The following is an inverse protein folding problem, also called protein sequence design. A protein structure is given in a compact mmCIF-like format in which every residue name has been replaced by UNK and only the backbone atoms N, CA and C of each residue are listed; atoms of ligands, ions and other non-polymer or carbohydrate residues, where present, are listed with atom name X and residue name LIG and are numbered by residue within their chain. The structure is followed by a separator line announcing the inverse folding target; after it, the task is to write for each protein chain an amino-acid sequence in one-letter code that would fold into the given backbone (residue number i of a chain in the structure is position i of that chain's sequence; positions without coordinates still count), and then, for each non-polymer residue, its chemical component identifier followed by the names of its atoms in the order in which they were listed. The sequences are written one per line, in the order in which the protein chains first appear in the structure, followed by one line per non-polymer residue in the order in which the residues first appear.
data_IF_612343798982
#
_entry.id   IF_612343798982
#
_cell.length_a   1.000
_cell.length_b   1.000
_cell.length_c   1.000
_cell.angle_alpha   90.00
_cell.angle_beta   90.00
_cell.angle_gamma   90.00
#
_symmetry.space_group_name_H-M   'P 1'
#
loop_
_entity.id
_entity.type
_entity.pdbx_description
1 polymer ?
#
# COMPACT_ATOMS: atom_id res chain seq x y z
N UNK A 1 17.99 6.34 -65.31
CA UNK A 1 16.87 6.21 -64.04
C UNK A 1 16.94 5.51 -62.61
N UNK A 2 17.13 6.30 -62.18
CA UNK A 2 17.59 5.96 -61.09
C UNK A 2 16.08 6.50 -59.70
N UNK A 3 16.10 4.84 -59.68
CA UNK A 3 14.46 4.45 -58.72
C UNK A 3 15.16 5.02 -57.21
N UNK A 4 14.28 5.76 -56.33
CA UNK A 4 13.90 6.26 -55.28
C UNK A 4 12.91 5.46 -54.71
N UNK A 5 13.50 4.94 -53.49
CA UNK A 5 12.98 3.73 -52.39
C UNK A 5 13.00 4.64 -51.13
N UNK A 6 11.44 4.70 -51.09
CA UNK A 6 10.83 5.60 -49.86
C UNK A 6 10.43 4.94 -48.73
N UNK A 7 11.61 5.14 -48.17
CA UNK A 7 11.46 4.30 -46.83
C UNK A 7 10.25 4.57 -45.44
N UNK A 8 9.59 4.23 -45.19
CA UNK A 8 8.20 4.55 -44.45
C UNK A 8 8.70 3.98 -43.12
N UNK A 9 8.96 5.44 -42.71
CA UNK A 9 8.89 5.11 -40.83
C UNK A 9 7.38 5.16 -39.84
N UNK A 10 6.97 3.72 -39.63
CA UNK A 10 6.50 3.27 -38.88
C UNK A 10 6.44 4.03 -37.37
N UNK A 11 5.49 5.42 -37.09
CA UNK A 11 5.63 6.06 -35.83
C UNK A 11 4.72 4.77 -34.70
N UNK A 12 5.29 4.05 -33.86
CA UNK A 12 5.20 3.14 -32.70
C UNK A 12 4.18 3.99 -32.26
N UNK A 13 3.26 4.24 -31.57
CA UNK A 13 2.75 4.75 -30.04
C UNK A 13 2.65 4.00 -28.99
N UNK A 14 3.86 4.76 -28.43
CA UNK A 14 3.42 4.76 -26.83
C UNK A 14 2.65 4.72 -26.34
N UNK A 15 1.27 4.35 -25.78
CA UNK A 15 0.56 4.30 -24.70
C UNK A 15 1.19 4.77 -23.41
N UNK A 16 0.90 5.79 -22.39
CA UNK A 16 1.30 6.60 -21.37
C UNK A 16 1.05 5.18 -20.25
N UNK A 17 1.53 4.64 -19.52
CA UNK A 17 1.67 3.63 -18.62
C UNK A 17 1.05 4.66 -17.52
N UNK A 18 -0.36 4.38 -17.31
CA UNK A 18 -1.81 5.01 -16.52
C UNK A 18 -0.88 4.96 -14.85
N UNK A 19 0.00 5.89 -14.38
CA UNK A 19 0.02 5.96 -13.01
C UNK A 19 -1.03 6.69 -12.29
N UNK A 20 -1.91 6.06 -11.42
CA UNK A 20 -2.74 6.92 -10.86
C UNK A 20 -2.53 7.53 -10.14
N UNK A 21 -3.20 8.81 -10.07
CA UNK A 21 -3.16 10.29 -9.79
C UNK A 21 -2.43 10.37 -8.47
N UNK A 22 -1.23 10.89 -7.98
CA UNK A 22 -0.58 11.05 -7.05
C UNK A 22 -1.69 11.35 -5.83
N UNK A 23 -1.37 10.46 -4.59
CA UNK A 23 -1.93 10.78 -3.59
C UNK A 23 -1.90 12.24 -2.88
N UNK A 24 -3.58 12.72 -2.62
CA UNK A 24 -3.54 14.44 -2.02
C UNK A 24 -2.46 14.05 -0.32
N UNK A 25 -1.58 14.37 -0.39
CA UNK A 25 -0.89 14.95 0.88
C UNK A 25 -1.50 15.22 2.04
N UNK A 26 -2.51 15.48 1.90
CA UNK A 26 -3.72 15.40 3.19
C UNK A 26 -4.38 14.41 3.56
N UNK A 27 -4.42 13.24 2.49
CA UNK A 27 -4.99 11.76 2.90
C UNK A 27 -4.22 11.24 4.00
N UNK A 28 -5.33 10.51 4.97
CA UNK A 28 -5.29 10.23 6.05
C UNK A 28 -4.28 9.02 6.10
N UNK A 29 -4.12 8.11 5.31
CA UNK A 29 -3.50 7.03 5.19
C UNK A 29 -1.88 7.32 5.49
N UNK A 30 -1.48 8.73 5.00
CA UNK A 30 -0.01 9.24 4.70
C UNK A 30 0.55 8.89 5.99
N UNK A 31 1.62 8.53 6.38
CA UNK A 31 2.33 8.63 7.13
C UNK A 31 2.58 6.82 7.89
N UNK A 32 3.30 7.34 9.22
CA UNK A 32 3.72 6.10 9.99
C UNK A 32 3.13 5.42 10.73
N UNK A 33 2.96 4.19 10.61
CA UNK A 33 1.66 3.46 11.96
C UNK A 33 2.14 2.17 12.25
N UNK A 34 1.98 1.64 13.77
CA UNK A 34 2.27 0.74 14.29
C UNK A 34 1.27 0.13 14.33
N UNK A 35 1.24 -1.28 14.20
CA UNK A 35 0.43 -2.16 14.88
C UNK A 35 1.39 -3.10 16.25
N UNK A 36 0.40 -3.33 17.42
CA UNK A 36 0.30 -4.21 18.00
C UNK A 36 0.13 -5.17 17.89
N UNK A 37 0.50 -6.74 17.96
CA UNK A 37 -0.30 -7.71 17.48
C UNK A 37 -0.94 -8.10 19.04
N UNK A 38 -2.10 -9.05 19.08
CA UNK A 38 -2.57 -9.39 20.58
C UNK A 38 -1.04 -10.57 21.28
N UNK A 39 -1.20 -10.17 22.17
CA UNK A 39 -0.38 -10.82 23.28
C UNK A 39 1.40 -9.91 23.22
N UNK A 40 1.13 -9.28 22.44
CA UNK A 40 2.73 -7.75 22.87
C UNK A 40 3.61 -8.37 22.55
N UNK A 41 3.77 -9.52 22.02
CA UNK A 41 5.83 -10.11 21.47
C UNK A 41 6.27 -9.54 20.33
N UNK A 42 5.15 -8.95 19.32
CA UNK A 42 5.27 -8.10 18.60
C UNK A 42 4.22 -6.84 17.59
N UNK A 43 5.48 -6.26 17.12
CA UNK A 43 4.88 -4.97 16.63
C UNK A 43 4.93 -5.15 14.95
N UNK A 44 4.56 -4.48 14.27
CA UNK A 44 4.34 -4.27 12.60
C UNK A 44 4.30 -2.58 12.88
N UNK A 45 5.31 -1.95 11.68
CA UNK A 45 4.89 -1.13 11.07
C UNK A 45 5.01 -1.15 10.16
N UNK A 46 4.11 0.36 9.22
CA UNK A 46 3.83 0.52 8.22
C UNK A 46 3.83 1.72 7.52
N UNK A 47 4.75 2.19 6.42
CA UNK A 47 4.75 3.85 5.99
C UNK A 47 4.09 3.68 4.86
N UNK A 48 3.40 4.30 4.90
CA UNK A 48 2.54 4.69 3.74
C UNK A 48 2.88 6.04 3.28
N UNK A 49 3.26 6.13 1.39
CA UNK A 49 4.23 7.30 1.11
C UNK A 49 3.30 8.13 0.02
N UNK A 50 3.42 9.32 0.00
CA UNK A 50 2.77 10.23 -1.21
C UNK A 50 3.13 9.50 -2.94
N UNK A 51 3.82 8.48 -3.19
CA UNK A 51 4.19 8.36 -4.40
C UNK A 51 3.45 6.76 -4.41
N UNK A 52 2.48 6.58 -3.92
CA UNK A 52 2.00 5.53 -3.75
C UNK A 52 2.60 4.40 -3.32
N UNK A 53 4.01 4.04 -2.55
CA UNK A 53 4.42 2.82 -2.13
C UNK A 53 4.65 2.93 -0.48
N UNK A 54 4.25 1.54 0.06
CA UNK A 54 4.31 1.56 1.65
C UNK A 54 5.65 0.63 1.79
N UNK A 55 6.25 0.91 2.92
CA UNK A 55 7.67 -0.35 3.90
C UNK A 55 6.84 -0.66 4.43
N UNK A 56 6.69 -1.86 4.96
CA UNK A 56 6.11 -2.96 6.02
C UNK A 56 7.60 -3.65 6.19
N UNK A 57 7.62 -3.65 7.84
CA UNK A 57 8.52 -4.20 8.97
C UNK A 57 7.67 -5.13 10.06
N UNK A 58 7.76 -6.24 9.68
CA UNK A 58 6.49 -7.35 10.41
C UNK A 58 7.79 -8.47 11.32
N UNK A 59 8.36 -8.09 12.54
CA UNK A 59 9.38 -8.84 12.97
C UNK A 59 10.60 -8.95 12.22
N UNK A 60 11.00 -10.02 11.50
CA UNK A 60 12.43 -10.26 10.55
C UNK A 60 11.67 -9.94 9.07
N UNK A 61 10.72 -9.74 8.70
CA UNK A 61 10.25 -9.45 7.28
C UNK A 61 10.13 -7.77 6.77
N UNK A 62 11.03 -7.17 6.09
CA UNK A 62 10.76 -6.44 4.98
C UNK A 62 10.10 -6.50 4.20
N UNK A 63 9.37 -6.00 3.59
CA UNK A 63 8.47 -5.73 2.43
C UNK A 63 8.15 -4.29 1.83
N UNK A 64 8.08 -4.23 0.66
CA UNK A 64 8.15 -3.05 0.41
C UNK A 64 6.83 -3.50 -0.72
N UNK A 65 5.54 -2.53 -1.19
CA UNK A 65 4.60 -2.76 -2.02
C UNK A 65 3.79 -1.46 -3.05
N UNK A 66 3.31 -1.73 -3.64
CA UNK A 66 2.88 -0.43 -4.34
C UNK A 66 1.22 -0.45 -3.84
N UNK A 67 0.51 0.32 -3.45
CA UNK A 67 -0.57 0.64 -3.06
C UNK A 67 -1.85 1.54 -3.96
N UNK A 68 -3.33 1.14 -4.20
CA UNK A 68 -4.03 2.07 -4.42
C UNK A 68 -5.05 2.58 -3.09
N UNK A 69 -5.57 3.50 -2.99
CA UNK A 69 -6.54 3.47 -1.97
C UNK A 69 -7.24 4.95 -2.41
N UNK A 70 -8.79 5.31 -2.56
CA UNK A 70 -9.58 6.05 -3.02
C UNK A 70 -9.33 7.60 -2.78
N UNK A 71 -9.36 8.67 -2.78
CA UNK A 71 -9.23 9.66 -2.05
C UNK A 71 -10.21 10.03 -0.71
N UNK A 72 -11.56 9.77 -0.83
CA UNK A 72 -12.57 9.49 0.20
C UNK A 72 -13.21 8.16 -0.01
N UNK A 73 -13.47 7.65 1.28
CA UNK A 73 -14.32 6.64 1.63
C UNK A 73 -15.56 6.31 0.97
N UNK A 74 -15.75 5.07 1.04
CA UNK A 74 -17.16 4.99 0.49
C UNK A 74 -18.27 5.44 1.72
N UNK A 75 -19.64 4.87 1.31
CA UNK A 75 -20.99 5.49 1.75
C UNK A 75 -20.60 5.21 3.27
N UNK A 76 -20.43 3.95 3.33
CA UNK A 76 -20.04 3.30 4.88
C UNK A 76 -18.63 3.77 5.48
N UNK A 77 -18.07 4.65 4.77
CA UNK A 77 -16.72 5.29 5.52
C UNK A 77 -15.73 4.30 5.72
N UNK A 78 -15.80 3.13 4.79
CA UNK A 78 -14.22 2.99 4.43
C UNK A 78 -13.27 2.82 3.46
N UNK A 79 -12.19 2.84 3.43
CA UNK A 79 -11.50 2.72 2.49
C UNK A 79 -11.09 2.09 1.74
N UNK A 80 -11.47 1.41 0.50
CA UNK A 80 -10.84 0.16 -0.19
C UNK A 80 -9.21 0.37 -0.36
N UNK A 81 -8.28 -0.98 0.38
CA UNK A 81 -6.84 -0.83 -0.01
C UNK A 81 -6.88 -1.80 -0.50
N UNK A 82 -5.98 -1.43 -1.78
CA UNK A 82 -5.05 -2.97 -2.51
C UNK A 82 -3.89 -2.68 -2.80
N UNK A 83 -3.09 -3.60 -1.84
CA UNK A 83 -1.56 -3.10 -2.27
C UNK A 83 -1.30 -4.97 -3.09
N UNK A 84 0.21 -4.49 -3.52
CA UNK A 84 0.95 -5.43 -4.23
C UNK A 84 2.62 -5.78 -3.68
N UNK A 85 2.88 -6.50 -3.18
CA UNK A 85 4.20 -6.27 -2.97
C UNK A 85 5.19 -6.71 -3.96
N UNK A 86 6.33 -5.67 -3.99
CA UNK A 86 7.43 -5.29 -5.03
C UNK A 86 8.22 -6.06 -4.81
N UNK A 87 8.75 -5.91 -3.44
CA UNK A 87 10.07 -6.72 -2.95
C UNK A 87 9.82 -6.96 -1.57
N UNK A 88 9.97 -8.48 -1.33
CA UNK A 88 10.24 -9.01 0.05
C UNK A 88 11.71 -9.21 0.24
N UNK A 89 12.38 -9.63 1.49
CA UNK A 89 13.38 -9.74 2.41
C UNK A 89 13.54 -11.77 2.23
N UNK A 90 12.08 -12.22 1.95
CA UNK A 90 12.10 -13.74 2.30
C UNK A 90 12.09 -14.06 3.65
N UNK A 91 11.96 -13.50 5.34
CA UNK A 91 12.21 -13.71 6.50
C UNK A 91 10.65 -13.73 6.73
N UNK A 92 10.71 -14.63 8.08
CA UNK A 92 9.32 -14.47 8.49
C UNK A 92 8.45 -13.42 9.00
N UNK A 93 7.31 -13.02 9.22
CA UNK A 93 6.62 -11.83 9.55
C UNK A 93 6.63 -11.93 11.26
N UNK A 94 5.76 -11.30 11.90
CA UNK A 94 4.53 -11.47 13.47
C UNK A 94 4.06 -12.74 13.40
N UNK A 95 3.45 -13.58 12.50
CA UNK A 95 2.83 -14.85 12.32
C UNK A 95 3.49 -15.54 12.14
N UNK A 96 4.84 -15.81 11.58
CA UNK A 96 5.61 -16.58 11.45
C UNK A 96 5.70 -17.00 9.75
N UNK A 97 4.78 -16.30 9.07
CA UNK A 97 4.31 -16.71 7.39
C UNK A 97 5.67 -15.47 6.82
N UNK A 98 5.82 -16.32 5.29
CA UNK A 98 6.82 -15.86 4.74
C UNK A 98 5.78 -15.19 3.59
N UNK A 99 6.28 -14.32 3.29
CA UNK A 99 5.48 -13.59 2.12
C UNK A 99 6.56 -13.64 1.00
N UNK A 100 5.66 -13.35 -0.16
CA UNK A 100 6.03 -14.09 -1.84
C UNK A 100 6.11 -12.69 -2.43
N UNK A 101 7.29 -12.16 -2.80
CA UNK A 101 6.92 -11.13 -3.82
C UNK A 101 5.47 -11.35 -5.48
N UNK A 102 5.06 -10.17 -5.53
CA UNK A 102 4.08 -10.71 -6.54
C UNK A 102 2.81 -10.61 -5.50
N UNK A 103 2.51 -11.14 -4.25
CA UNK A 103 0.91 -10.97 -3.66
C UNK A 103 0.73 -9.84 -3.44
N UNK A 104 -0.75 -9.84 -3.68
CA UNK A 104 -1.53 -8.77 -4.10
C UNK A 104 -2.76 -9.03 -2.41
N UNK A 105 -3.06 -7.63 -1.63
CA UNK A 105 -3.61 -8.14 -0.61
C UNK A 105 -4.69 -7.15 -0.90
N UNK A 106 -6.30 -6.78 -0.66
CA UNK A 106 -7.17 -6.28 -0.28
C UNK A 106 -7.30 -6.10 0.95
N UNK A 107 -7.48 -4.96 1.41
CA UNK A 107 -8.28 -4.60 3.29
C UNK A 107 -8.95 -3.27 2.23
N UNK A 108 -10.06 -3.06 3.78
CA UNK A 108 -10.76 -2.03 4.55
C UNK A 108 -10.25 -1.20 5.33
N UNK A 109 -9.98 -0.28 5.05
CA UNK A 109 -9.81 1.16 6.09
C UNK A 109 -10.52 1.80 6.93
N UNK A 110 -10.52 1.72 8.26
CA UNK A 110 -11.46 2.32 8.88
C UNK A 110 -10.64 3.39 9.44
N UNK A 111 -10.56 4.60 9.64
CA UNK A 111 -10.08 5.70 10.64
C UNK A 111 -11.39 6.06 11.55
N UNK A 112 -10.71 5.68 12.84
CA UNK A 112 -10.96 6.56 14.25
C UNK A 112 -10.80 8.40 13.99
N UNK A 113 -12.11 8.77 14.25
CA UNK A 113 -12.69 10.40 14.40
C UNK A 113 -11.32 11.29 14.74
N UNK A 114 -10.57 10.76 16.01
CA UNK A 114 -9.15 11.45 15.84
C UNK A 114 -7.80 11.49 15.05
N UNK A 115 -8.13 10.86 14.03
CA UNK A 115 -6.84 11.07 13.00
C UNK A 115 -5.59 10.45 13.24
N UNK A 116 -5.88 9.27 14.54
CA UNK A 116 -4.53 9.33 14.80
C UNK A 116 -4.43 7.70 14.86
N UNK A 117 -5.87 7.06 14.60
CA UNK A 117 -6.18 5.63 14.72
C UNK A 117 -6.84 5.22 13.52
N UNK A 118 -6.65 3.39 13.13
CA UNK A 118 -7.42 3.21 12.05
C UNK A 118 -6.96 1.48 12.40
N UNK A 119 -8.55 0.53 11.80
CA UNK A 119 -8.37 -0.34 12.08
C UNK A 119 -8.49 -0.82 10.33
N UNK A 120 -7.59 -2.23 10.20
CA UNK A 120 -7.96 -2.59 8.74
C UNK A 120 -8.73 -3.89 8.72
N UNK A 121 -9.65 -4.25 7.65
CA UNK A 121 -10.55 -4.90 7.84
C UNK A 121 -10.14 -6.06 6.75
N UNK A 122 -10.71 -7.12 6.53
CA UNK A 122 -11.06 -8.00 5.55
C UNK A 122 -12.37 -7.55 4.57
N UNK A 123 -12.99 -7.14 5.11
CA UNK A 123 -14.75 -6.82 4.52
C UNK A 123 -14.73 -5.04 4.58
N UNK A 124 -15.87 -4.55 3.99
CA UNK A 124 -16.62 -3.20 4.26
C UNK A 124 -17.51 -3.54 5.53
N UNK A 125 -16.72 -4.02 6.62
CA UNK A 125 -17.58 -4.27 7.72
C UNK A 125 -16.54 -4.02 9.01
N UNK A 126 -16.76 -3.94 10.23
CA UNK A 126 -16.48 -4.01 11.25
C UNK A 126 -16.10 -5.32 12.18
N UNK A 127 -16.45 -6.50 10.89
CA UNK A 127 -16.88 -8.37 11.79
C UNK A 127 -15.36 -8.56 12.17
N UNK A 128 -14.45 -8.66 10.89
CA UNK A 128 -12.84 -9.12 11.13
C UNK A 128 -12.02 -7.99 10.73
N UNK A 129 -11.64 -7.22 11.55
CA UNK A 129 -10.64 -5.99 11.76
C UNK A 129 -9.29 -6.55 12.60
N UNK A 130 -8.25 -6.24 12.11
CA UNK A 130 -6.75 -6.17 12.90
C UNK A 130 -6.52 -4.56 13.27
N UNK A 131 -6.14 -4.54 14.41
CA UNK A 131 -5.63 -3.02 14.73
C UNK A 131 -6.20 -2.88 16.64
N UNK A 132 -5.88 -1.21 16.70
CA UNK A 132 -5.67 -0.21 16.17
C UNK A 132 -4.65 0.08 16.01
N UNK A 133 -3.96 0.29 14.43
CA UNK A 133 -3.01 0.45 14.20
C UNK A 133 -2.63 2.40 14.40
N UNK A 134 -1.37 2.44 14.97
CA UNK A 134 -1.13 3.80 15.91
C UNK A 134 -0.74 4.59 15.16
N UNK A 135 -1.17 6.07 14.48
CA UNK A 135 0.11 6.73 14.08
C UNK A 135 1.76 7.09 14.96
N UNK A 136 2.60 7.49 14.21
CA UNK A 136 3.83 7.71 15.37
C UNK A 136 4.25 8.60 14.25
N UNK A 137 5.03 9.43 15.07
CA UNK A 137 6.17 10.29 14.60
C UNK A 137 7.33 9.88 14.31
N UNK A 138 7.66 9.98 12.86
CA UNK A 138 9.11 9.05 12.69
C UNK A 138 9.41 9.72 11.63
N UNK A 139 11.26 10.00 11.31
CA UNK A 139 11.92 10.29 10.67
C UNK A 139 11.87 9.16 9.34
N UNK A 140 12.91 9.44 8.46
CA UNK A 140 12.96 8.28 7.39
C UNK A 140 13.58 6.83 8.06
N UNK A 141 13.24 5.76 7.66
CA UNK A 141 14.11 4.61 8.56
C UNK A 141 14.83 3.98 7.08
#
# INVERSE_FOLDING_TARGET
MRMLTALALSLAVLAPVAHGAPLAASHPILGIWTLKLPGGGCSETYRFRGDGTTLVISAAEVSESKFEIPAKPSAAGFYKLVDKNVKVNGKPDCAGKVMKTGATGTNYIRFHPSGTLFVMCAAESLDACIGPFRRVAGKEI
#
